data_IF_112796152963
#
_entry.id   IF_112796152963
#
_cell.length_a   1.000
_cell.length_b   1.000
_cell.length_c   1.000
_cell.angle_alpha   90.00
_cell.angle_beta   90.00
_cell.angle_gamma   90.00
#
_symmetry.space_group_name_H-M   'P 1'
#
loop_
_entity.id
_entity.type
_entity.pdbx_description
1 polymer ?
#
# COMPACT_ATOMS: atom_id res chain seq x y z
N UNK A 1 -6.58 -7.10 25.29
CA UNK A 1 -6.28 -5.64 24.35
C UNK A 1 -7.37 -5.61 24.03
N UNK A 2 -7.63 -3.90 23.17
CA UNK A 2 -8.39 -3.56 22.70
C UNK A 2 -8.63 -3.92 21.25
N UNK A 3 -9.36 -3.69 19.96
CA UNK A 3 -9.16 -4.12 18.77
C UNK A 3 -8.26 -3.04 18.13
N UNK A 4 -8.43 -1.43 18.90
CA UNK A 4 -6.97 -0.57 18.24
C UNK A 4 -5.93 -0.62 18.77
N UNK A 5 -5.65 -1.54 20.26
CA UNK A 5 -4.14 -1.92 20.24
C UNK A 5 -3.76 -3.23 19.34
N UNK A 6 -4.68 -4.04 19.05
CA UNK A 6 -4.38 -5.27 18.29
C UNK A 6 -3.61 -4.97 16.91
N UNK A 7 -4.45 -4.08 16.43
CA UNK A 7 -4.38 -3.66 14.75
C UNK A 7 -2.57 -3.43 14.55
N UNK A 8 -1.94 -3.00 15.26
CA UNK A 8 -0.81 -2.61 14.77
C UNK A 8 0.38 -3.74 14.66
N UNK A 9 -0.12 -4.77 15.86
CA UNK A 9 0.69 -6.12 16.18
C UNK A 9 0.64 -6.79 14.80
N UNK A 10 -0.93 -6.81 14.42
CA UNK A 10 -1.45 -7.73 12.96
C UNK A 10 -0.54 -7.26 11.97
N UNK A 11 -0.74 -5.59 11.88
CA UNK A 11 0.29 -5.52 10.78
C UNK A 11 2.08 -5.52 10.79
N UNK A 12 2.36 -5.45 12.00
CA UNK A 12 4.13 -5.73 12.17
C UNK A 12 4.11 -7.45 11.93
N UNK A 13 3.19 -8.20 12.05
CA UNK A 13 3.37 -9.10 12.53
C UNK A 13 3.05 -10.27 10.26
N UNK A 14 2.25 -9.11 10.17
CA UNK A 14 1.94 -9.13 8.67
C UNK A 14 3.82 -8.31 7.74
N UNK A 15 4.07 -7.18 8.20
CA UNK A 15 5.12 -7.01 7.57
C UNK A 15 6.51 -7.94 7.47
N UNK A 16 7.00 -8.36 8.65
CA UNK A 16 8.25 -9.01 9.24
C UNK A 16 7.65 -10.59 8.52
N UNK A 17 6.29 -11.14 8.10
CA UNK A 17 6.44 -12.30 7.61
C UNK A 17 6.58 -12.13 5.44
N UNK A 18 6.03 -11.03 5.44
CA UNK A 18 6.34 -10.46 4.16
C UNK A 18 7.83 -10.06 4.14
N UNK A 19 8.12 -9.49 4.65
CA UNK A 19 9.75 -9.78 4.76
C UNK A 19 10.70 -10.66 4.33
N UNK A 20 10.19 -11.67 6.03
CA UNK A 20 11.16 -13.27 5.43
C UNK A 20 10.56 -14.11 4.16
N UNK A 21 9.61 -13.90 3.64
CA UNK A 21 8.80 -14.53 2.52
C UNK A 21 9.75 -13.82 1.27
N UNK A 22 10.04 -12.71 1.25
CA UNK A 22 11.29 -12.07 0.24
C UNK A 22 12.31 -12.44 0.30
N UNK A 23 12.87 -12.14 1.79
CA UNK A 23 14.46 -12.29 2.38
C UNK A 23 14.78 -13.68 2.23
N UNK A 24 13.79 -15.22 2.03
CA UNK A 24 13.79 -16.21 1.68
C UNK A 24 13.67 -16.92 0.22
N UNK A 25 13.92 -16.09 -0.99
CA UNK A 25 13.40 -16.07 -2.39
C UNK A 25 12.21 -16.96 -2.30
N UNK A 26 11.24 -17.08 -1.65
CA UNK A 26 10.61 -18.06 -1.77
C UNK A 26 9.58 -17.84 -3.38
N UNK A 27 9.54 -19.08 -3.66
CA UNK A 27 8.64 -18.48 -5.11
C UNK A 27 7.25 -18.78 -4.63
N UNK A 28 6.53 -17.55 -5.03
CA UNK A 28 5.48 -17.24 -5.18
C UNK A 28 5.09 -17.55 -5.82
N UNK A 29 3.79 -18.16 -6.65
CA UNK A 29 3.03 -18.27 -7.92
C UNK A 29 3.08 -17.32 -8.86
N UNK A 30 2.58 -17.33 -9.74
CA UNK A 30 2.97 -16.20 -10.85
C UNK A 30 0.97 -15.39 -10.73
N UNK A 31 0.56 -16.48 -10.24
CA UNK A 31 -1.51 -15.59 -9.39
C UNK A 31 -0.92 -14.85 -8.66
N UNK A 32 -0.23 -15.15 -7.36
CA UNK A 32 -0.30 -14.97 -6.06
C UNK A 32 0.11 -14.06 -6.35
N UNK A 33 1.70 -13.36 -7.15
CA UNK A 33 2.35 -12.22 -7.55
C UNK A 33 1.26 -10.73 -7.40
N UNK A 34 0.34 -10.82 -8.18
CA UNK A 34 -0.42 -9.51 -8.35
C UNK A 34 -2.13 -9.80 -7.51
N UNK A 35 -2.61 -11.03 -7.34
CA UNK A 35 -3.74 -11.72 -6.01
C UNK A 35 -3.41 -10.82 -5.09
N UNK A 36 -2.41 -10.94 -3.73
CA UNK A 36 -2.10 -10.45 -2.84
C UNK A 36 -1.98 -9.02 -2.75
N UNK A 37 -1.12 -8.25 -3.50
CA UNK A 37 -1.63 -6.54 -3.32
C UNK A 37 -2.97 -6.47 -3.87
N UNK A 38 -3.54 -7.10 -4.63
CA UNK A 38 -5.46 -6.69 -5.07
C UNK A 38 -6.10 -6.40 -4.17
N UNK A 39 -5.79 -7.80 -3.26
CA UNK A 39 -6.65 -8.44 -1.44
C UNK A 39 -6.26 -7.49 -1.10
N UNK A 40 -4.79 -7.33 -0.45
CA UNK A 40 -4.89 -6.22 0.16
C UNK A 40 -5.60 -4.96 0.06
N UNK A 41 -5.32 -4.12 -1.19
CA UNK A 41 -5.44 -3.33 -1.54
C UNK A 41 -7.29 -2.88 -1.47
N UNK A 42 -7.66 -4.21 -1.69
CA UNK A 42 -9.23 -4.14 -1.53
C UNK A 42 -9.93 -4.23 0.12
N UNK A 43 -8.82 -4.86 0.84
CA UNK A 43 -9.04 -4.93 2.26
C UNK A 43 -8.88 -3.65 2.91
N UNK A 44 -7.93 -2.74 2.54
CA UNK A 44 -7.10 -1.96 3.25
C UNK A 44 -8.44 -0.58 2.93
N UNK A 45 -8.63 -0.12 1.47
CA UNK A 45 -9.79 0.09 1.12
C UNK A 45 -11.14 0.45 1.82
N UNK A 46 -11.35 -1.10 2.08
CA UNK A 46 -12.76 -1.15 2.88
C UNK A 46 -12.13 -1.08 4.32
N UNK A 47 -11.63 -0.86 5.07
CA UNK A 47 -11.17 -0.47 6.18
C UNK A 47 -11.05 0.90 6.31
N UNK A 48 -10.52 1.54 5.46
CA UNK A 48 -10.42 2.97 5.42
C UNK A 48 -11.86 3.34 5.23
N UNK A 49 -12.35 3.51 4.35
CA UNK A 49 -13.91 3.32 3.84
C UNK A 49 -14.48 3.33 5.53
N UNK A 50 -14.41 2.22 5.94
CA UNK A 50 -15.21 2.12 7.54
C UNK A 50 -14.53 2.96 8.36
N UNK A 51 -13.20 3.26 8.47
CA UNK A 51 -13.05 4.09 9.54
C UNK A 51 -13.28 5.91 9.00
N UNK A 52 -13.02 5.74 7.91
CA UNK A 52 -13.85 7.75 7.96
C UNK A 52 -15.15 7.52 7.88
N UNK A 53 -15.73 6.62 7.71
CA UNK A 53 -17.47 6.17 8.55
C UNK A 53 -17.70 6.77 10.07
N UNK A 54 -16.93 6.35 10.59
CA UNK A 54 -16.89 6.23 12.15
C UNK A 54 -15.87 7.53 12.93
N UNK A 55 -14.75 8.17 11.93
CA UNK A 55 -14.24 9.24 13.32
C UNK A 55 -13.91 10.06 11.78
N UNK A 56 -14.56 10.06 10.41
CA UNK A 56 -14.71 11.30 9.46
C UNK A 56 -13.16 11.87 9.01
N UNK A 57 -12.92 11.98 8.30
CA UNK A 57 -11.67 12.66 7.36
C UNK A 57 -10.91 13.59 8.62
N UNK A 58 -11.62 14.54 8.92
CA UNK A 58 -10.67 15.45 9.39
C UNK A 58 -9.76 14.85 10.52
N UNK A 59 -9.83 13.62 11.50
CA UNK A 59 -9.18 12.59 12.29
C UNK A 59 -7.45 12.35 11.36
N UNK A 60 -7.63 12.33 10.25
CA UNK A 60 -6.26 12.42 9.66
C UNK A 60 -5.55 13.43 10.17
N UNK A 61 -6.24 14.59 10.12
CA UNK A 61 -5.24 15.85 10.13
C UNK A 61 -4.54 16.00 11.33
N UNK A 62 -6.22 15.70 12.05
CA UNK A 62 -5.91 15.98 13.99
C UNK A 62 -4.82 14.68 14.66
N UNK A 63 -4.26 13.78 13.91
CA UNK A 63 -3.29 12.40 14.29
C UNK A 63 -1.83 13.26 13.98
N UNK A 64 -2.26 13.82 12.54
CA UNK A 64 -1.02 14.05 11.56
C UNK A 64 -0.27 15.52 13.12
N UNK A 65 -1.25 16.70 13.48
CA UNK A 65 -0.97 17.70 13.92
C UNK A 65 -1.15 17.86 15.68
N UNK A 66 -1.29 16.52 16.08
CA UNK A 66 -1.39 16.17 17.99
C UNK A 66 -0.21 16.67 18.28
N UNK A 67 1.11 15.82 17.73
CA UNK A 67 2.79 15.83 18.56
C UNK A 67 3.60 15.14 17.14
N UNK A 68 4.75 15.68 17.77
CA UNK A 68 5.86 15.36 16.78
C UNK A 68 6.04 13.63 16.57
N UNK A 69 5.47 12.67 17.31
CA UNK A 69 5.00 10.92 16.90
C UNK A 69 4.69 11.04 15.22
N UNK A 70 3.45 11.84 15.65
CA UNK A 70 2.25 11.92 14.62
C UNK A 70 2.99 12.59 13.47
N UNK A 71 3.50 13.65 13.25
CA UNK A 71 4.79 13.85 12.29
C UNK A 71 5.22 13.14 11.92
N UNK A 72 6.14 12.63 12.56
CA UNK A 72 7.14 11.46 12.42
C UNK A 72 6.45 10.59 11.43
N UNK A 73 5.43 10.17 12.21
CA UNK A 73 4.76 8.67 11.17
C UNK A 73 4.15 9.41 9.88
N UNK A 74 3.41 10.32 9.87
CA UNK A 74 2.72 11.26 8.36
C UNK A 74 4.15 10.85 7.81
N UNK A 75 5.27 11.42 8.08
CA UNK A 75 6.47 12.18 7.00
C UNK A 75 7.35 10.47 6.65
N UNK A 76 6.88 9.82 7.46
CA UNK A 76 7.46 8.06 7.20
C UNK A 76 6.40 7.53 6.24
N UNK A 77 5.44 7.66 5.99
CA UNK A 77 3.89 7.63 5.20
C UNK A 77 4.31 8.19 4.18
N UNK A 78 4.77 9.39 3.70
CA UNK A 78 4.89 10.20 2.33
C UNK A 78 6.21 9.47 2.01
N UNK A 79 7.10 9.18 2.52
CA UNK A 79 8.19 9.02 2.06
C UNK A 79 8.33 7.49 1.46
N UNK A 80 7.45 6.56 2.37
CA UNK A 80 7.22 5.58 1.70
C UNK A 80 6.49 5.06 0.39
N UNK A 81 5.56 6.02 0.74
CA UNK A 81 4.93 5.82 -0.71
C UNK A 81 5.85 6.60 -2.17
N UNK A 82 6.36 7.56 -1.69
CA UNK A 82 7.08 8.09 -3.10
C UNK A 82 8.29 7.22 -3.16
N UNK A 83 8.71 6.16 -2.41
CA UNK A 83 9.82 5.65 -2.53
C UNK A 83 8.96 4.38 -3.46
N UNK A 84 8.14 3.61 -3.29
CA UNK A 84 7.14 3.18 -3.64
C UNK A 84 6.29 3.48 -5.22
N UNK A 85 6.50 4.67 -5.16
CA UNK A 85 6.72 5.14 -6.67
C UNK A 85 6.95 5.27 -7.51
N UNK A 86 8.16 5.72 -6.89
CA UNK A 86 9.43 5.81 -7.78
C UNK A 86 9.64 4.54 -8.47
N UNK A 87 9.84 3.67 -7.29
CA UNK A 87 10.33 2.10 -7.82
C UNK A 87 9.69 1.63 -8.61
N UNK A 88 8.33 1.56 -8.41
CA UNK A 88 7.27 0.83 -9.65
C UNK A 88 6.69 1.54 -10.65
N UNK A 89 7.36 3.36 -10.77
CA UNK A 89 6.64 3.82 -12.12
C UNK A 89 7.90 3.47 -13.20
N UNK A 90 9.17 2.63 -13.32
CA UNK A 90 10.15 2.21 -14.58
C UNK A 90 9.20 1.18 -14.94
N UNK A 91 8.80 0.25 -14.14
CA UNK A 91 7.94 -1.35 -13.98
C UNK A 91 6.87 -1.15 -15.06
N UNK A 92 6.25 -0.05 -14.74
CA UNK A 92 4.53 0.56 -15.17
C UNK A 92 4.70 1.18 -16.75
N UNK A 93 5.68 1.73 -16.69
CA UNK A 93 6.14 2.07 -18.04
C UNK A 93 6.22 0.97 -18.91
N UNK A 94 7.31 0.32 -18.37
CA UNK A 94 7.70 -0.91 -19.48
C UNK A 94 6.51 -1.94 -20.00
N UNK A 95 5.49 -1.82 -19.47
CA UNK A 95 4.44 -2.13 -19.51
C UNK A 95 3.43 -1.56 -19.94
N UNK A 96 3.34 -0.39 -20.43
CA UNK A 96 2.55 0.46 -21.14
C UNK A 96 1.66 1.50 -20.56
N UNK A 97 1.76 0.87 -19.02
CA UNK A 97 0.60 1.37 -18.07
C UNK A 97 0.65 3.23 -17.71
N UNK A 98 -0.24 3.85 -18.29
CA UNK A 98 -0.18 5.46 -18.34
C UNK A 98 0.36 5.53 -16.90
N UNK A 99 1.39 6.69 -16.60
CA UNK A 99 1.30 6.92 -15.00
C UNK A 99 0.76 8.09 -14.31
N UNK A 100 0.08 8.84 -15.05
CA UNK A 100 -0.36 9.75 -14.53
C UNK A 100 -1.61 10.21 -13.34
N UNK A 101 -2.70 9.30 -14.25
CA UNK A 101 -3.62 8.78 -13.47
C UNK A 101 -3.42 8.21 -12.33
N UNK A 102 -2.37 7.21 -12.05
CA UNK A 102 -2.03 6.58 -10.69
C UNK A 102 -0.94 7.53 -10.09
N UNK A 103 -0.09 8.56 -10.86
CA UNK A 103 0.54 9.22 -9.98
C UNK A 103 -0.58 10.24 -8.81
N UNK A 104 -1.63 11.11 -9.71
CA UNK A 104 -2.47 11.54 -8.97
C UNK A 104 -3.62 10.81 -7.83
N UNK A 105 -3.39 9.73 -8.04
CA UNK A 105 -4.29 8.64 -7.29
C UNK A 105 -3.71 8.12 -6.05
N UNK A 106 -2.39 8.11 -6.08
CA UNK A 106 -1.31 7.52 -5.35
C UNK A 106 -1.12 8.85 -4.40
N UNK A 107 -0.93 10.28 -5.20
CA UNK A 107 -0.82 11.64 -4.08
C UNK A 107 -1.79 11.71 -3.16
N UNK A 108 -3.44 11.27 -3.85
CA UNK A 108 -4.29 11.56 -3.21
C UNK A 108 -4.76 10.39 -2.16
N UNK A 109 -3.89 9.59 -1.95
CA UNK A 109 -4.49 8.29 -1.25
C UNK A 109 -3.49 7.06 -0.38
N UNK A 110 -2.57 7.36 -1.02
CA UNK A 110 -1.32 6.87 -0.43
C UNK A 110 -0.81 5.63 -0.94
N UNK A 111 -1.30 4.60 -0.15
CA UNK A 111 -1.25 2.89 0.10
C UNK A 111 -2.69 2.37 -0.70
N UNK A 112 -3.81 3.11 -0.72
CA UNK A 112 -5.02 2.77 -0.92
C UNK A 112 -4.94 2.73 -2.77
N UNK A 113 -4.57 3.59 -3.17
CA UNK A 113 -3.78 3.44 -4.94
C UNK A 113 -2.56 2.76 -5.34
N UNK A 114 -1.77 2.67 -4.10
CA UNK A 114 -0.41 1.77 -4.89
C UNK A 114 -0.44 0.50 -4.47
N UNK A 115 -0.99 -0.06 -3.16
CA UNK A 115 -1.35 -1.32 -3.64
C UNK A 115 -1.83 -1.41 -4.82
N UNK A 116 -3.69 -1.42 -5.37
CA UNK A 116 -3.72 -1.58 -6.63
C UNK A 116 -3.01 -1.24 -7.86
N UNK A 117 -1.65 -0.23 -8.18
CA UNK A 117 -1.31 0.11 -8.72
C UNK A 117 -0.20 -0.94 -8.75
N UNK A 118 0.26 -2.01 -7.71
CA UNK A 118 1.44 -2.53 -7.82
C UNK A 118 1.09 -3.84 -8.35
N UNK A 119 -0.57 -4.02 -8.29
CA UNK A 119 -1.34 -5.53 -8.65
C UNK A 119 -1.28 -5.22 -9.97
N UNK A 120 -1.97 -3.78 -10.51
CA UNK A 120 -1.56 -3.99 -11.87
C UNK A 120 -0.45 -4.06 -12.90
N UNK A 121 0.25 -3.41 -12.09
CA UNK A 121 1.70 -4.02 -12.59
C UNK A 121 2.23 -5.35 -12.73
N UNK A 122 2.18 -5.87 -11.92
CA UNK A 122 2.79 -7.21 -11.74
C UNK A 122 1.40 -8.23 -12.79
N UNK A 123 0.35 -7.21 -12.65
CA UNK A 123 -0.40 -8.41 -13.85
C UNK A 123 -0.40 -8.53 -15.25
N UNK A 124 -0.29 -7.32 -15.71
CA UNK A 124 0.66 -6.73 -16.98
C UNK A 124 1.63 -6.97 -17.15
N UNK A 125 2.82 -7.49 -16.02
CA UNK A 125 4.31 -7.99 -16.27
C UNK A 125 3.60 -9.64 -16.49
N UNK A 126 3.29 -9.94 -15.83
CA UNK A 126 2.78 -11.49 -16.06
C UNK A 126 2.03 -12.15 -17.74
N UNK A 127 0.76 -10.99 -18.19
CA UNK A 127 0.66 -11.30 -19.17
C UNK A 127 1.30 -10.96 -20.17
N UNK A 128 2.63 -10.48 -20.05
CA UNK A 128 3.27 -10.14 -21.42
C UNK A 128 4.37 -11.31 -21.47
N UNK A 129 4.51 -12.06 -20.66
CA UNK A 129 5.67 -13.42 -20.33
C UNK A 129 4.43 -14.11 -20.78
N UNK A 130 3.01 -14.49 -20.56
CA UNK A 130 2.23 -15.11 -21.54
C UNK A 130 1.92 -15.57 -22.89
#
# INVERSE_FOLDING_TARGET
MTLLQILPVLAYAGCVGTILLIAQEKTVSALMRWVVPAVLGAVFLAFSLYQVSQDGLIQFWINHTTDLTGNQVWFDLIMAVTIGFYLLAPRARAVGMPLMPWGIAVFLTACIALLPMLARVLWLENKARA
#
